data_IF_927256166057
#
_entry.id   IF_927256166057
#
_cell.length_a   1.000
_cell.length_b   1.000
_cell.length_c   1.000
_cell.angle_alpha   90.00
_cell.angle_beta   90.00
_cell.angle_gamma   90.00
#
_symmetry.space_group_name_H-M   'P 1'
#
loop_
_entity.id
_entity.type
_entity.pdbx_description
1 polymer ?
#
# COMPACT_ATOMS: atom_id res chain seq x y z
N UNK A 1 -18.33 -6.10 15.44
CA UNK A 1 -17.38 -5.72 13.98
C UNK A 1 -16.70 -6.56 13.51
N UNK A 2 -16.65 -6.85 12.36
CA UNK A 2 -16.38 -7.45 11.19
C UNK A 2 -14.58 -7.67 10.72
N UNK A 3 -14.04 -8.29 10.80
CA UNK A 3 -12.31 -8.69 10.51
C UNK A 3 -12.78 -9.15 8.99
N UNK A 4 -11.96 -8.14 8.20
CA UNK A 4 -11.75 -8.27 6.35
C UNK A 4 -10.56 -8.34 6.29
N UNK A 5 -9.63 -9.55 5.91
CA UNK A 5 -8.19 -9.92 5.59
C UNK A 5 -8.47 -9.53 4.15
N UNK A 6 -7.52 -8.12 3.80
CA UNK A 6 -7.08 -8.02 2.19
C UNK A 6 -6.36 -8.41 1.63
N UNK A 7 -5.37 -9.20 2.47
CA UNK A 7 -3.81 -9.86 1.88
C UNK A 7 -4.39 -11.04 1.34
N UNK A 8 -4.86 -11.61 1.55
CA UNK A 8 -5.25 -13.22 1.07
C UNK A 8 -5.56 -13.33 -0.44
N UNK A 9 -6.03 -12.08 -0.90
CA UNK A 9 -6.01 -12.02 -2.51
C UNK A 9 -5.40 -11.33 -2.80
N UNK A 10 -4.60 -11.25 -4.41
CA UNK A 10 -4.03 -10.77 -5.30
C UNK A 10 -5.15 -9.51 -5.77
N UNK A 11 -4.22 -8.10 -4.85
CA UNK A 11 -5.24 -6.99 -5.19
C UNK A 11 -4.07 -6.06 -5.38
N UNK A 12 -4.76 -4.72 -6.14
CA UNK A 12 -4.02 -3.62 -6.75
C UNK A 12 -3.62 -2.83 -5.39
N UNK A 13 -4.46 -2.30 -4.13
CA UNK A 13 -3.67 -2.65 -2.99
C UNK A 13 -2.65 -3.25 -2.17
N UNK A 14 -2.51 -4.42 -2.56
CA UNK A 14 -1.44 -5.42 -2.10
C UNK A 14 0.08 -4.29 -2.60
N UNK A 15 0.23 -3.90 -4.01
CA UNK A 15 1.03 -3.70 -4.63
C UNK A 15 1.01 -2.19 -3.53
N UNK A 16 0.45 -1.10 -4.00
CA UNK A 16 0.41 -0.44 -2.85
C UNK A 16 1.24 -0.31 -1.33
N UNK A 17 0.84 -1.05 -0.64
CA UNK A 17 1.56 -1.64 0.31
C UNK A 17 2.72 -1.97 0.26
N UNK A 18 2.74 -2.85 -0.81
CA UNK A 18 4.69 -3.45 -0.84
C UNK A 18 5.47 -2.35 -1.36
N UNK A 19 4.71 -1.06 -1.86
CA UNK A 19 5.66 0.01 -2.31
C UNK A 19 5.61 0.71 -1.09
N UNK A 20 4.92 0.97 0.07
CA UNK A 20 5.10 1.72 1.03
C UNK A 20 5.95 1.38 1.91
N UNK A 21 5.96 -0.11 1.52
CA UNK A 21 7.09 -0.59 2.72
C UNK A 21 8.57 -1.01 2.53
N UNK A 22 8.59 -0.89 0.80
CA UNK A 22 9.95 -1.04 0.37
C UNK A 22 11.01 0.28 0.46
N UNK A 23 11.92 0.02 1.00
CA UNK A 23 12.96 0.75 1.67
C UNK A 23 13.86 1.97 0.78
N UNK A 24 13.78 1.18 -0.72
CA UNK A 24 14.40 2.33 -1.74
C UNK A 24 13.20 3.37 -2.47
N UNK A 25 12.09 2.15 -2.65
CA UNK A 25 10.70 3.40 -3.24
C UNK A 25 10.37 3.68 -2.09
N UNK A 26 9.90 3.38 -1.03
CA UNK A 26 9.54 5.07 -0.32
C UNK A 26 10.12 6.31 -0.07
N UNK A 27 11.54 6.09 -0.29
CA UNK A 27 12.45 7.72 -0.21
C UNK A 27 11.40 8.43 -1.47
N UNK A 28 11.27 7.90 -2.24
CA UNK A 28 9.74 8.69 -2.91
C UNK A 28 8.64 9.52 -2.45
N UNK A 29 9.21 10.85 -1.74
CA UNK A 29 8.49 11.49 -0.81
C UNK A 29 7.07 11.54 -1.83
N UNK A 30 6.89 11.76 -3.01
CA UNK A 30 5.82 12.14 -3.75
C UNK A 30 4.82 10.73 -4.03
N UNK A 31 5.85 9.29 -4.67
CA UNK A 31 5.08 8.27 -4.18
C UNK A 31 4.10 7.76 -3.11
N UNK A 32 5.29 7.87 -1.93
CA UNK A 32 4.81 7.54 -0.57
C UNK A 32 3.28 8.43 -0.56
N UNK A 33 2.85 9.34 -0.50
CA UNK A 33 1.94 10.21 -0.32
C UNK A 33 1.13 9.66 -0.79
N UNK A 34 1.13 9.91 -2.54
CA UNK A 34 0.20 9.25 -3.50
C UNK A 34 -0.09 7.56 -3.15
N UNK A 35 0.69 6.58 -2.87
CA UNK A 35 0.23 4.92 -2.22
C UNK A 35 -0.38 5.50 -0.90
N UNK A 36 -0.45 6.52 0.19
CA UNK A 36 -0.81 6.40 1.30
C UNK A 36 -2.50 6.79 0.78
N UNK A 37 -2.93 7.99 -0.20
CA UNK A 37 -3.82 8.24 -0.63
C UNK A 37 -4.74 7.31 -1.08
N UNK A 38 -4.22 6.52 -2.02
CA UNK A 38 -4.72 5.42 -2.70
C UNK A 38 -5.44 4.21 -1.87
N UNK A 39 -4.64 3.93 -0.74
CA UNK A 39 -5.16 3.22 0.42
C UNK A 39 -6.26 3.93 0.96
N UNK A 40 -6.47 4.86 1.53
CA UNK A 40 -7.35 6.11 1.89
C UNK A 40 -7.33 6.57 3.39
#
# INVERSE_FOLDING_TARGET
MKLVNIGENNSVLGNYIAEIRDVQIQKDSMRFRTNLERVG
#
